data_IF_857842125265
#
_entry.id   IF_857842125265
#
_cell.length_a   1.000
_cell.length_b   1.000
_cell.length_c   1.000
_cell.angle_alpha   90.00
_cell.angle_beta   90.00
_cell.angle_gamma   90.00
#
_symmetry.space_group_name_H-M   'P 1'
#
loop_
_entity.id
_entity.type
_entity.pdbx_description
1 polymer ?
#
# COMPACT_ATOMS: atom_id res chain seq x y z
N UNK A 1 6.84 1.10 -16.08
CA UNK A 1 6.58 -0.12 -15.17
C UNK A 1 4.74 -0.50 -15.28
N UNK A 2 4.52 -2.15 -15.21
CA UNK A 2 3.54 -2.75 -15.66
C UNK A 2 2.97 -3.68 -14.69
N UNK A 3 2.11 -4.25 -14.53
CA UNK A 3 1.52 -5.56 -13.68
C UNK A 3 1.78 -6.85 -14.22
N UNK A 4 2.53 -7.85 -14.06
CA UNK A 4 3.25 -8.82 -14.06
C UNK A 4 1.96 -9.99 -13.51
N UNK A 5 1.17 -9.71 -12.79
CA UNK A 5 0.66 -10.86 -12.31
C UNK A 5 -0.45 -9.97 -11.04
N UNK A 6 -1.39 -11.04 -10.73
CA UNK A 6 -2.50 -10.99 -9.74
C UNK A 6 -3.13 -11.81 -8.55
N UNK A 7 -2.21 -11.79 -7.51
CA UNK A 7 -2.17 -13.23 -6.44
C UNK A 7 -3.33 -13.07 -6.19
N UNK A 8 -4.55 -14.04 -6.14
CA UNK A 8 -5.72 -14.01 -5.11
C UNK A 8 -5.51 -14.18 -3.92
N UNK A 9 -6.38 -13.29 -2.79
CA UNK A 9 -6.61 -14.04 -1.42
C UNK A 9 -5.43 -13.44 -0.94
N UNK A 10 -6.15 -12.94 0.32
CA UNK A 10 -5.13 -12.35 1.46
C UNK A 10 -3.43 -12.83 1.46
N UNK A 11 -3.17 -14.05 1.61
CA UNK A 11 -1.92 -14.74 1.62
C UNK A 11 -1.19 -14.71 0.47
N UNK A 12 -1.67 -14.50 -0.53
CA UNK A 12 -1.27 -14.70 -1.75
C UNK A 12 -0.04 -13.77 -2.29
N UNK A 13 0.84 -14.27 -1.87
CA UNK A 13 2.26 -13.51 -2.54
C UNK A 13 3.34 -14.40 -3.31
N UNK A 14 3.96 -14.07 -4.49
CA UNK A 14 5.03 -14.57 -4.90
C UNK A 14 5.93 -14.68 -3.77
N UNK A 15 7.33 -15.65 -4.09
CA UNK A 15 8.26 -15.68 -3.23
C UNK A 15 9.47 -14.17 -3.35
N UNK A 16 9.66 -13.76 -4.36
CA UNK A 16 10.09 -12.87 -4.44
C UNK A 16 9.22 -11.17 -3.72
N UNK A 17 8.48 -10.99 -3.87
CA UNK A 17 7.56 -10.59 -2.94
C UNK A 17 7.53 -10.68 -1.67
N UNK A 18 7.27 -11.92 -1.31
CA UNK A 18 7.63 -12.19 0.37
C UNK A 18 8.61 -11.72 1.15
N UNK A 19 9.85 -12.08 -0.08
CA UNK A 19 11.67 -11.59 0.38
C UNK A 19 11.64 -9.85 -0.25
N UNK A 20 10.15 -9.32 -0.53
CA UNK A 20 10.86 -7.50 -0.49
C UNK A 20 10.11 -7.16 0.91
N UNK A 21 9.15 -7.88 1.24
CA UNK A 21 8.63 -7.11 2.67
C UNK A 21 9.53 -8.08 3.91
N UNK A 22 9.97 -9.02 3.36
CA UNK A 22 11.10 -9.67 4.79
C UNK A 22 10.38 -10.64 5.62
N UNK A 23 10.82 -10.47 6.38
CA UNK A 23 10.22 -10.71 8.00
C UNK A 23 8.73 -9.64 8.35
N UNK A 24 8.51 -8.97 7.75
CA UNK A 24 7.13 -7.95 7.42
C UNK A 24 5.72 -8.65 7.07
N UNK A 25 6.24 -9.18 5.64
CA UNK A 25 5.19 -9.79 5.28
C UNK A 25 3.95 -10.77 5.88
N UNK A 26 4.46 -10.95 6.81
CA UNK A 26 3.36 -12.14 7.68
C UNK A 26 2.42 -10.67 8.50
N UNK A 27 2.72 -9.79 8.62
CA UNK A 27 1.77 -8.81 9.10
C UNK A 27 1.23 -7.55 8.49
N UNK A 28 1.91 -8.02 6.92
CA UNK A 28 1.23 -6.90 6.05
C UNK A 28 -0.77 -7.00 6.22
N UNK A 29 -1.42 -8.02 6.20
CA UNK A 29 -2.58 -8.11 5.86
C UNK A 29 -2.93 -8.12 7.22
N UNK A 30 -2.40 -8.16 8.57
CA UNK A 30 -3.29 -7.45 9.44
C UNK A 30 -2.76 -6.06 9.83
N UNK A 31 -2.18 -5.20 9.49
CA UNK A 31 -1.69 -3.77 9.26
C UNK A 31 -2.19 -2.99 8.08
N UNK A 32 -2.51 -3.93 7.22
CA UNK A 32 -3.32 -3.03 6.26
C UNK A 32 -5.00 -3.08 6.61
N UNK A 33 -5.00 -4.00 6.96
CA UNK A 33 -6.72 -4.25 7.91
C UNK A 33 -6.82 -3.18 8.84
N UNK A 34 -5.63 -3.12 9.90
CA UNK A 34 -6.06 -1.92 11.06
C UNK A 34 -6.03 -0.45 9.89
N UNK A 35 -5.06 -0.31 9.28
CA UNK A 35 -5.25 0.99 8.28
C UNK A 35 -6.30 1.70 8.09
N UNK A 36 -7.14 0.20 7.35
CA UNK A 36 -8.14 0.74 6.74
C UNK A 36 -9.40 0.61 7.81
N UNK A 37 -9.30 0.34 8.91
CA UNK A 37 -10.59 0.38 10.14
C UNK A 37 -9.76 1.70 10.48
N UNK A 38 -9.22 2.25 10.89
CA UNK A 38 -8.45 3.40 11.72
C UNK A 38 -8.23 4.93 10.56
N UNK A 39 -8.32 4.91 9.39
CA UNK A 39 -8.13 6.03 8.40
C UNK A 39 -9.28 6.23 7.42
N UNK A 40 -9.53 4.65 6.84
CA UNK A 40 -10.16 4.93 5.87
C UNK A 40 -11.78 4.22 5.36
N UNK A 41 -12.87 4.75 6.20
CA UNK A 41 -14.63 4.86 6.16
C UNK A 41 -14.53 3.53 6.40
N UNK A 42 -16.07 3.37 6.73
CA UNK A 42 -17.24 2.52 7.29
C UNK A 42 -16.48 0.75 6.75
N UNK A 43 -16.58 0.38 7.67
CA UNK A 43 -16.53 -1.09 7.60
C UNK A 43 -16.90 -2.18 6.04
N UNK A 44 -15.76 -2.49 5.54
CA UNK A 44 -15.94 -3.59 4.37
C UNK A 44 -15.11 -4.87 4.53
N UNK A 45 -16.09 -5.48 4.93
CA UNK A 45 -15.67 -6.86 4.68
C UNK A 45 -14.59 -7.53 3.45
N UNK A 46 -14.42 -6.87 2.51
CA UNK A 46 -13.08 -7.07 1.81
C UNK A 46 -12.28 -7.77 1.55
N UNK A 47 -12.11 -8.69 0.68
CA UNK A 47 -10.82 -9.27 0.71
C UNK A 47 -9.38 -8.54 -0.45
N UNK A 48 -8.78 -8.43 -0.28
CA UNK A 48 -7.54 -8.01 -0.76
C UNK A 48 -6.38 -9.56 -1.79
N UNK A 49 -6.53 -8.66 -3.04
CA UNK A 49 -5.40 -9.17 -3.96
C UNK A 49 -4.22 -8.58 -3.72
N UNK A 50 -3.21 -9.92 -4.04
CA UNK A 50 -1.74 -8.91 -4.56
C UNK A 50 -1.33 -8.53 -5.98
N UNK A 51 -1.10 -7.82 -6.09
CA UNK A 51 -0.79 -7.02 -7.47
C UNK A 51 0.70 -6.88 -7.58
N UNK A 52 1.10 -7.99 -8.31
CA UNK A 52 2.76 -8.46 -8.47
C UNK A 52 3.39 -7.44 -9.94
N UNK A 53 4.39 -6.37 -10.22
CA UNK A 53 4.85 -5.92 -10.92
C UNK A 53 6.13 -6.47 -11.52
N UNK A 54 6.57 -5.96 -12.31
CA UNK A 54 7.18 -6.41 -13.77
C UNK A 54 8.94 -6.70 -13.29
N UNK A 55 9.02 -6.02 -11.88
CA UNK A 55 10.24 -5.80 -11.03
C UNK A 55 10.28 -6.81 -9.91
N UNK A 56 9.16 -7.66 -9.48
CA UNK A 56 8.90 -7.97 -8.39
C UNK A 56 8.32 -7.68 -7.02
N UNK A 57 8.17 -6.55 -6.87
CA UNK A 57 7.57 -5.52 -6.25
C UNK A 57 5.80 -5.16 -6.30
N UNK A 58 5.51 -4.66 -5.55
CA UNK A 58 3.89 -4.62 -6.02
C UNK A 58 3.25 -4.07 -4.73
N UNK A 59 1.74 -4.03 -4.90
CA UNK A 59 0.43 -3.63 -3.41
C UNK A 59 -0.82 -4.62 -3.37
N UNK A 60 -0.96 -4.63 -2.05
CA UNK A 60 -2.48 -4.76 -1.70
C UNK A 60 -3.43 -4.18 -2.68
N UNK A 61 -4.08 -4.96 -3.43
CA UNK A 61 -5.89 -4.26 -4.32
C UNK A 61 -6.93 -5.01 -3.37
N UNK A 62 -7.71 -4.36 -3.09
CA UNK A 62 -9.28 -4.62 -2.79
C UNK A 62 -9.65 -6.10 -3.95
N UNK A 63 -10.24 -6.73 -3.88
CA UNK A 63 -10.65 -7.98 -4.63
C UNK A 63 -11.89 -7.13 -5.27
N UNK A 64 -12.95 -6.38 -4.47
CA UNK A 64 -13.82 -5.65 -5.13
C UNK A 64 -13.40 -4.56 -5.86
N UNK A 65 -14.14 -4.90 -7.45
CA UNK A 65 -13.88 -2.88 -8.16
C UNK A 65 -14.94 -2.19 -7.49
N UNK A 66 -14.59 -1.20 -7.23
CA UNK A 66 -15.33 0.05 -6.33
C UNK A 66 -14.52 1.13 -7.02
N UNK A 67 -15.64 2.37 -6.42
CA UNK A 67 -14.54 3.35 -6.05
C UNK A 67 -14.50 3.82 -4.69
N UNK A 68 -13.32 3.81 -3.69
CA UNK A 68 -13.31 4.08 -2.10
C UNK A 68 -13.16 5.32 -1.99
N UNK A 69 -13.61 5.55 -1.01
CA UNK A 69 -13.70 7.18 -0.78
C UNK A 69 -12.17 7.37 0.20
N UNK A 70 -11.05 8.48 0.18
CA UNK A 70 -10.11 8.25 1.30
C UNK A 70 -10.14 9.59 1.96
N UNK A 71 -9.92 9.81 3.39
CA UNK A 71 -10.08 10.53 4.22
C UNK A 71 -8.62 11.76 3.90
N UNK A 72 -8.09 12.71 4.35
CA UNK A 72 -7.06 13.30 4.10
C UNK A 72 -6.40 13.31 5.30
N UNK A 73 -4.68 13.42 6.30
CA UNK A 73 -4.29 13.22 6.92
C UNK A 73 -5.25 14.14 7.59
N UNK A 74 -4.96 15.27 7.27
CA UNK A 74 -6.19 16.08 8.47
C UNK A 74 -7.36 16.02 8.89
N UNK A 75 -8.03 15.01 7.81
CA UNK A 75 -9.46 14.76 8.10
C UNK A 75 -10.23 16.03 7.56
N UNK A 76 -9.72 16.75 6.62
CA UNK A 76 -10.81 17.75 6.29
C UNK A 76 -11.36 17.70 4.85
N UNK A 77 -10.95 16.60 4.39
CA UNK A 77 -11.07 16.13 2.85
C UNK A 77 -11.45 14.97 2.87
N UNK A 78 -12.27 13.91 1.46
CA UNK A 78 -12.57 12.90 1.31
C UNK A 78 -11.90 12.81 -0.31
N UNK A 79 -11.32 12.32 -1.16
CA UNK A 79 -11.00 12.20 -1.96
C UNK A 79 -11.66 10.36 -2.78
N UNK A 80 -12.45 10.76 -3.96
CA UNK A 80 -12.75 9.05 -4.52
C UNK A 80 -11.64 9.16 -5.45
N UNK A 81 -11.13 8.16 -5.01
CA UNK A 81 -10.00 6.71 -5.81
C UNK A 81 -10.96 5.47 -6.10
N UNK A 82 -9.81 4.50 -7.33
CA UNK A 82 -10.06 3.75 -7.69
C UNK A 82 -9.59 2.41 -6.85
N UNK A 83 -9.88 1.30 -6.74
CA UNK A 83 -9.15 0.00 -6.17
C UNK A 83 -7.61 0.36 -6.18
N UNK A 84 -7.15 0.45 -7.19
CA UNK A 84 -5.90 0.55 -7.38
C UNK A 84 -5.09 1.23 -6.85
N UNK A 85 -5.46 2.77 -6.88
CA UNK A 85 -5.29 4.11 -6.11
C UNK A 85 -5.21 3.62 -5.20
N UNK A 86 -6.63 3.19 -4.14
CA UNK A 86 -6.50 2.79 -2.82
C UNK A 86 -5.52 1.61 -2.51
N UNK A 87 -4.71 0.77 -3.50
CA UNK A 87 -4.43 -0.31 -2.91
C UNK A 87 -2.78 -0.10 -3.04
N UNK A 88 -2.43 1.31 -4.08
CA UNK A 88 -1.20 1.67 -3.66
C UNK A 88 -1.16 2.73 -2.50
N UNK A 89 -2.10 3.54 -2.42
CA UNK A 89 -2.21 4.38 -0.73
C UNK A 89 -1.72 3.23 0.51
N UNK A 90 -2.66 2.80 0.08
CA UNK A 90 -2.62 2.03 1.59
C UNK A 90 -1.29 0.73 1.93
N UNK A 91 -1.11 0.15 0.97
CA UNK A 91 0.34 -0.51 1.04
C UNK A 91 1.60 0.68 1.15
N UNK A 92 1.54 1.56 0.63
CA UNK A 92 2.91 2.84 0.79
C UNK A 92 2.22 3.14 2.48
N UNK A 93 1.50 3.28 2.97
CA UNK A 93 1.16 3.85 4.35
C UNK A 93 1.64 2.89 5.05
N UNK A 94 1.16 0.65 4.80
CA UNK A 94 1.86 0.36 5.65
C UNK A 94 3.09 0.41 5.61
N UNK A 95 4.02 0.34 4.66
CA UNK A 95 5.50 0.38 4.27
C UNK A 95 6.05 1.65 5.28
N UNK A 96 5.65 2.55 5.12
CA UNK A 96 6.12 4.32 6.28
C UNK A 96 5.92 3.84 7.49
N UNK A 97 5.37 3.28 7.59
CA UNK A 97 4.71 2.55 9.30
C UNK A 97 5.69 1.61 9.74
N UNK A 98 6.27 0.62 9.14
CA UNK A 98 6.77 -0.32 9.43
C UNK A 98 8.43 0.28 9.47
N UNK A 99 8.86 0.84 8.60
CA UNK A 99 9.91 1.99 8.28
C UNK A 99 10.41 2.75 9.31
N UNK A 100 9.05 3.12 10.02
CA UNK A 100 9.17 4.31 11.13
C UNK A 100 9.17 3.32 12.79
N UNK A 101 8.55 2.29 12.66
CA UNK A 101 8.74 1.20 14.06
C UNK A 101 10.11 0.45 13.97
N UNK A 102 10.97 0.43 12.49
CA UNK A 102 12.06 -0.05 12.65
C UNK A 102 13.10 0.36 13.40
N UNK A 103 13.79 -0.03 14.50
CA UNK A 103 14.99 0.43 15.31
C UNK A 103 15.86 -0.12 14.83
N UNK A 104 16.09 -1.04 13.78
CA UNK A 104 17.23 -1.33 13.16
C UNK A 104 17.13 -1.13 11.75
N UNK A 105 18.76 -0.98 11.39
CA UNK A 105 18.31 -1.06 9.42
C UNK A 105 19.37 -2.14 9.68
N UNK A 106 18.45 -2.87 8.61
CA UNK A 106 19.24 -4.30 8.29
C UNK A 106 19.05 -4.58 6.33
N UNK A 107 18.85 -5.79 6.06
CA UNK A 107 19.10 -6.41 4.52
C UNK A 107 17.06 -5.96 4.49
N UNK A 108 16.67 -5.94 5.48
CA UNK A 108 14.94 -6.31 5.09
C UNK A 108 14.60 -5.12 5.32
N UNK A 109 15.31 -3.99 6.28
CA UNK A 109 14.68 -2.57 5.92
C UNK A 109 15.24 -2.00 4.40
N UNK A 110 16.61 -2.21 4.34
CA UNK A 110 17.01 -1.73 2.71
C UNK A 110 15.63 -2.41 1.60
N UNK A 111 15.50 -3.81 1.57
CA UNK A 111 14.61 -4.47 0.81
C UNK A 111 13.25 -2.76 0.99
N UNK A 112 12.28 -3.27 2.29
CA UNK A 112 11.43 -2.36 2.36
C UNK A 112 11.73 -0.51 1.75
N UNK A 113 12.57 -0.19 1.72
CA UNK A 113 12.83 1.20 1.80
C UNK A 113 12.88 1.16 -0.40
N UNK A 114 13.36 0.19 -0.63
CA UNK A 114 13.85 0.18 -2.48
C UNK A 114 11.88 -0.10 -2.71
N UNK A 115 11.10 -0.82 -1.95
CA UNK A 115 9.84 -1.15 -2.34
C UNK A 115 8.82 0.26 -2.38
N UNK A 116 9.36 0.95 -1.09
CA UNK A 116 8.81 2.24 -1.08
C UNK A 116 9.13 3.12 -2.27
N UNK A 117 10.07 3.21 -2.77
CA UNK A 117 10.38 4.20 -3.68
C UNK A 117 10.26 3.77 -4.93
N UNK A 118 9.76 2.06 -5.16
CA UNK A 118 9.56 1.67 -6.61
C UNK A 118 8.16 2.03 -6.93
N UNK A 119 6.92 1.92 -5.78
CA UNK A 119 5.90 2.27 -5.44
C UNK A 119 5.55 3.48 -5.62
N UNK A 120 6.52 4.58 -4.80
CA UNK A 120 6.32 5.74 -5.45
C UNK A 120 6.42 6.59 -6.64
N UNK A 121 7.29 5.88 -7.53
CA UNK A 121 7.24 6.26 -8.95
C UNK A 121 6.30 5.50 -9.35
N UNK A 122 5.71 4.10 -9.34
CA UNK A 122 4.89 3.67 -9.59
C UNK A 122 3.30 4.47 -9.23
N UNK A 123 3.19 5.25 -8.27
CA UNK A 123 2.17 6.04 -8.16
C UNK A 123 2.05 7.17 -9.03
N UNK A 124 2.99 7.64 -9.26
CA UNK A 124 3.13 8.86 -10.15
C UNK A 124 2.79 8.85 -11.56
N UNK A 125 2.82 7.54 -12.03
CA UNK A 125 1.90 6.75 -13.31
C UNK A 125 0.90 6.82 -13.28
N UNK A 126 0.45 6.04 -12.46
CA UNK A 126 -1.03 5.85 -12.51
C UNK A 126 -2.06 6.08 -11.72
N UNK A 127 -1.59 6.85 -10.65
CA UNK A 127 -2.70 7.70 -9.75
C UNK A 127 -3.48 8.99 -10.89
N UNK A 128 -4.49 9.21 -10.64
CA UNK A 128 -4.97 10.36 -11.08
C UNK A 128 -4.72 11.30 -10.07
N UNK A 129 -4.06 12.57 -10.36
CA UNK A 129 -3.90 14.02 -9.50
C UNK A 129 -4.31 14.07 -8.36
N UNK A 130 -5.41 14.35 -8.35
CA UNK A 130 -6.20 13.89 -7.23
C UNK A 130 -5.79 13.20 -6.01
N UNK A 131 -6.07 11.89 -6.11
CA UNK A 131 -5.35 10.66 -5.66
C UNK A 131 -3.88 10.56 -4.94
N UNK A 132 -2.90 11.39 -6.27
CA UNK A 132 -1.73 10.94 -5.92
C UNK A 132 -1.11 12.60 -4.79
N UNK A 133 -2.12 13.62 -4.77
CA UNK A 133 -1.92 14.75 -3.70
C UNK A 133 -2.33 14.16 -2.86
N UNK A 134 -3.31 13.31 -2.40
CA UNK A 134 -3.67 12.97 -1.10
C UNK A 134 -2.93 11.53 -1.21
N UNK A 135 -2.18 10.57 -1.48
CA UNK A 135 -0.86 9.87 -1.18
C UNK A 135 0.23 10.79 -1.02
N UNK A 136 0.53 11.89 -1.33
CA UNK A 136 1.66 12.30 -1.00
C UNK A 136 1.28 13.61 0.50
N UNK A 137 0.32 13.67 1.00
CA UNK A 137 0.21 14.38 1.74
C UNK A 137 -0.15 13.21 3.12
N UNK A 138 -0.77 12.07 3.30
CA UNK A 138 -0.45 10.78 3.68
C UNK A 138 0.52 10.68 4.15
N UNK A 139 1.55 10.39 3.42
CA UNK A 139 2.68 9.67 3.56
C UNK A 139 3.62 10.67 4.07
N UNK A 140 3.33 12.05 3.90
CA UNK A 140 4.09 13.36 4.39
C UNK A 140 3.82 13.13 5.78
N UNK A 141 2.61 13.36 6.42
CA UNK A 141 1.76 13.18 7.54
C UNK A 141 2.56 11.69 8.49
N UNK A 142 2.66 10.68 7.61
CA UNK A 142 3.21 9.37 8.19
C UNK A 142 4.64 9.25 8.53
N UNK A 143 5.16 10.28 7.52
CA UNK A 143 6.82 10.39 7.98
C UNK A 143 7.55 11.23 8.72
N UNK A 144 6.57 12.18 9.62
CA UNK A 144 6.46 13.64 10.51
C UNK A 144 6.34 12.60 11.94
#
# INVERSE_FOLDING_TARGET
MQILTTHVGTTAMSHATALAFGRFSKYAPQIIMHLIDDNLFSVWNTTFNYCELNNHYGFFVPAELALYTVMSANQESFVAVDETEFGIIITQLFIVIVLRAAKVIDIEVERMMAHFEILHDYAKMVCSSDAYALYESLVSFYKS
#
